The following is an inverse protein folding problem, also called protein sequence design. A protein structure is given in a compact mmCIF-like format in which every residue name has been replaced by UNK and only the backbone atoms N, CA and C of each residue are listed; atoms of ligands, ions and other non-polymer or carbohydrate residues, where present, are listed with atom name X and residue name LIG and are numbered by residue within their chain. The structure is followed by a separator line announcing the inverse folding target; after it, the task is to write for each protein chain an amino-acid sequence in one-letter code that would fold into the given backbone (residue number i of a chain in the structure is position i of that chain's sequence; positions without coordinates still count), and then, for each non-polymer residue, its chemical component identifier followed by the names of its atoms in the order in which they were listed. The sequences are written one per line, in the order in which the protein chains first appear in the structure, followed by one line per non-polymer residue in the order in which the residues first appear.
data_IF_444027776146
#
_entry.id   IF_444027776146
#
_cell.length_a   1.000
_cell.length_b   1.000
_cell.length_c   1.000
_cell.angle_alpha   90.00
_cell.angle_beta   90.00
_cell.angle_gamma   90.00
#
_symmetry.space_group_name_H-M   'P 1'
#
loop_
_entity.id
_entity.type
_entity.pdbx_description
1 polymer ?
#
# COMPACT_ATOMS: atom_id res chain seq x y z
N UNK A 1 -9.60 3.38 18.07
CA UNK A 1 -10.02 3.47 16.57
C UNK A 1 -8.73 3.49 15.31
N UNK A 2 -7.98 4.59 15.11
CA UNK A 2 -6.72 4.77 14.33
C UNK A 2 -6.76 2.71 14.25
N UNK A 3 -5.76 2.59 14.78
CA UNK A 3 -5.29 1.24 14.72
C UNK A 3 -6.51 0.31 14.10
N UNK A 4 -7.59 0.14 14.58
CA UNK A 4 -8.22 -0.90 14.51
C UNK A 4 -8.97 -0.84 13.16
N UNK A 5 -9.79 0.61 12.84
CA UNK A 5 -10.12 0.72 11.36
C UNK A 5 -8.88 0.88 10.37
N UNK A 6 -7.86 1.12 10.22
CA UNK A 6 -6.50 1.10 9.59
C UNK A 6 -5.90 -0.12 9.18
N UNK A 7 -6.18 -0.88 10.24
CA UNK A 7 -5.94 -2.64 10.05
C UNK A 7 -7.43 -3.13 9.32
N UNK A 8 -8.61 -3.15 9.64
CA UNK A 8 -9.39 -3.55 8.63
C UNK A 8 -9.66 -2.97 7.23
N UNK A 9 -9.15 -1.74 6.66
CA UNK A 9 -8.88 -1.14 5.46
C UNK A 9 -7.89 -2.39 4.81
N UNK A 10 -6.82 -3.01 5.27
CA UNK A 10 -5.92 -3.46 4.79
C UNK A 10 -5.61 -5.13 4.97
N UNK A 11 -6.76 -5.56 5.80
CA UNK A 11 -6.33 -7.20 6.21
C UNK A 11 -6.72 -7.51 5.00
N UNK A 12 -8.09 -7.32 4.27
CA UNK A 12 -8.74 -7.88 3.18
C UNK A 12 -7.94 -7.75 2.09
N UNK A 13 -6.58 -6.71 1.80
CA UNK A 13 -5.77 -6.48 0.54
C UNK A 13 -6.76 -5.99 -0.55
N UNK A 14 -8.01 -4.90 0.05
CA UNK A 14 -9.01 -4.76 -1.25
C UNK A 14 -9.22 -2.88 -0.70
N UNK A 15 -8.34 -2.48 -0.36
CA UNK A 15 -7.59 -0.97 -0.86
C UNK A 15 -7.47 -0.46 -1.71
N UNK A 16 -6.77 0.67 -1.82
CA UNK A 16 -6.62 1.44 -3.52
C UNK A 16 -5.63 1.59 -3.69
N UNK A 17 -4.63 1.33 -4.80
CA UNK A 17 -3.02 1.75 -5.15
C UNK A 17 -3.12 3.02 -6.11
N UNK A 18 -1.86 3.62 -6.05
CA UNK A 18 -1.30 3.95 -6.80
C UNK A 18 0.10 4.04 -7.43
N UNK A 19 0.08 3.59 -9.10
CA UNK A 19 0.80 3.10 -9.18
C UNK A 19 2.06 4.21 -10.41
N UNK A 20 3.07 4.73 -9.87
CA UNK A 20 4.20 5.19 -10.63
C UNK A 20 5.55 4.80 -11.44
N UNK A 21 6.51 5.88 -11.11
CA UNK A 21 7.78 4.93 -10.27
C UNK A 21 7.84 3.67 -9.11
N UNK A 22 7.25 4.11 -8.69
CA UNK A 22 6.73 3.76 -7.23
C UNK A 22 5.36 3.19 -7.27
N UNK A 23 5.09 2.55 -5.59
CA UNK A 23 3.62 2.54 -5.25
C UNK A 23 3.19 2.40 -3.98
N UNK A 24 2.24 3.03 -3.94
CA UNK A 24 1.42 3.61 -2.57
C UNK A 24 0.39 2.63 -2.64
N UNK A 25 -0.45 2.86 -1.28
CA UNK A 25 -2.22 2.97 -0.94
C UNK A 25 -2.69 3.79 -0.48
N UNK A 26 -2.69 5.34 -0.97
CA UNK A 26 -3.52 6.59 -0.14
C UNK A 26 -4.57 6.44 0.70
N UNK A 27 -5.38 5.25 0.37
CA UNK A 27 -6.40 4.95 1.35
C UNK A 27 -6.42 4.60 2.54
N UNK A 28 -5.00 4.07 3.22
CA UNK A 28 -4.69 4.01 4.36
C UNK A 28 -4.52 5.37 4.92
N UNK A 29 -4.85 6.81 4.28
CA UNK A 29 -4.53 7.89 4.89
C UNK A 29 -6.12 8.07 5.68
N UNK A 30 -7.47 7.32 5.09
CA UNK A 30 -8.47 7.42 5.62
C UNK A 30 -9.08 7.47 7.18
N UNK A 31 -8.49 6.37 7.50
CA UNK A 31 -8.81 5.59 8.82
C UNK A 31 -7.82 6.53 10.13
N UNK A 32 -7.47 7.12 10.10
CA UNK A 32 -6.56 8.06 10.83
C UNK A 32 -7.26 9.16 11.13
N UNK A 33 -7.88 9.96 9.29
CA UNK A 33 -8.67 11.40 9.40
C UNK A 33 -9.18 11.38 9.75
N UNK A 34 -10.48 9.80 9.62
CA UNK A 34 -11.66 9.64 10.26
C UNK A 34 -11.68 9.65 11.52
N UNK A 35 -11.08 8.83 12.34
CA UNK A 35 -10.96 8.55 13.74
C UNK A 35 -11.02 9.95 14.32
N UNK A 36 -9.58 11.10 13.87
CA UNK A 36 -9.59 12.53 14.50
C UNK A 36 -10.77 13.37 13.97
N UNK A 37 -11.20 13.10 12.85
CA UNK A 37 -12.68 13.75 12.81
C UNK A 37 -13.93 13.63 13.27
N UNK A 38 -14.27 12.21 13.71
CA UNK A 38 -14.97 12.03 14.87
C UNK A 38 -14.76 12.46 16.00
N UNK A 39 -13.44 12.38 16.52
CA UNK A 39 -13.00 12.76 18.14
C UNK A 39 -13.54 13.86 18.49
N UNK A 40 -13.14 14.84 17.06
CA UNK A 40 -12.91 16.76 17.20
C UNK A 40 -14.30 17.02 16.92
N UNK A 41 -15.42 16.35 16.35
CA UNK A 41 -16.57 16.94 16.35
C UNK A 41 -16.33 17.40 14.63
N UNK A 42 -15.58 17.23 13.73
CA UNK A 42 -15.61 18.29 12.36
C UNK A 42 -16.55 17.35 11.61
N UNK A 43 -17.06 18.61 11.05
CA UNK A 43 -17.92 18.91 9.68
C UNK A 43 -17.29 17.41 8.72
N UNK A 44 -18.47 16.87 7.85
CA UNK A 44 -17.58 16.23 6.21
C UNK A 44 -17.14 16.79 5.73
N UNK A 45 -17.08 17.98 5.58
CA UNK A 45 -16.27 19.00 4.35
C UNK A 45 -15.19 19.28 5.20
N UNK A 46 -15.06 19.30 6.02
CA UNK A 46 -13.25 19.46 6.90
C UNK A 46 -12.35 18.03 6.33
N UNK A 47 -13.33 17.08 6.80
CA UNK A 47 -12.96 15.37 6.71
C UNK A 47 -12.32 15.21 5.13
N UNK A 48 -13.16 15.64 4.17
CA UNK A 48 -13.00 15.51 2.68
C UNK A 48 -11.51 16.55 2.34
N UNK A 49 -11.78 17.50 2.67
CA UNK A 49 -10.60 18.58 2.94
C UNK A 49 -9.18 17.75 3.41
N UNK A 50 -9.43 17.06 4.44
CA UNK A 50 -8.06 16.17 5.28
C UNK A 50 -7.97 15.31 3.92
N UNK A 51 -8.87 14.34 3.75
CA UNK A 51 -8.88 13.29 2.68
C UNK A 51 -7.75 13.58 1.09
N UNK A 52 -8.48 14.43 0.67
CA UNK A 52 -8.12 15.09 -0.54
C UNK A 52 -6.61 15.41 -0.23
N UNK A 53 -5.89 16.35 0.90
CA UNK A 53 -4.97 16.75 0.89
C UNK A 53 -3.55 15.36 1.27
N UNK A 54 -4.41 14.59 1.87
CA UNK A 54 -3.20 13.46 2.39
C UNK A 54 -2.87 13.01 1.12
N UNK A 55 -3.92 12.50 0.30
CA UNK A 55 -3.83 11.58 -1.22
C UNK A 55 -2.88 12.91 -2.31
N UNK A 56 -3.27 13.90 -2.03
CA UNK A 56 -2.31 14.78 -2.77
C UNK A 56 -0.60 14.90 -2.46
N UNK A 57 -0.82 14.69 -0.96
CA UNK A 57 0.49 14.34 -0.81
C UNK A 57 1.25 13.29 -1.16
N UNK A 58 0.60 12.51 -0.74
CA UNK A 58 1.11 11.08 -0.87
C UNK A 58 1.41 10.39 -2.15
N UNK A 59 0.44 10.37 -3.42
CA UNK A 59 0.73 10.79 -4.54
C UNK A 59 1.53 11.38 -5.76
N UNK A 60 1.86 12.22 -4.73
CA UNK A 60 3.31 13.55 -5.29
C UNK A 60 4.43 13.21 -5.05
N UNK A 61 4.38 12.35 -3.66
CA UNK A 61 6.17 11.89 -2.69
C UNK A 61 6.20 10.84 -4.04
N UNK A 62 5.54 10.01 -4.05
CA UNK A 62 5.92 8.29 -4.97
C UNK A 62 5.84 8.83 -5.89
N UNK A 63 5.40 10.09 -7.11
CA UNK A 63 5.84 10.54 -8.37
C UNK A 63 7.47 10.69 -8.20
N UNK A 64 7.61 11.36 -6.94
CA UNK A 64 8.95 12.28 -7.08
C UNK A 64 10.38 11.70 -6.24
N UNK A 65 9.75 10.09 -5.63
CA UNK A 65 10.46 8.99 -5.01
C UNK A 65 10.39 7.80 -4.83
N UNK A 66 10.94 7.44 -5.82
CA UNK A 66 11.09 6.30 -5.13
C UNK A 66 11.26 5.03 -3.79
N UNK A 67 10.62 5.02 -3.36
CA UNK A 67 11.26 4.17 -1.74
C UNK A 67 11.58 2.67 -2.22
N UNK A 68 11.04 2.35 -3.23
CA UNK A 68 10.96 0.87 -3.41
C UNK A 68 12.66 0.44 -3.82
N UNK A 69 13.22 1.54 -4.48
CA UNK A 69 14.95 1.15 -5.03
C UNK A 69 15.18 1.44 -4.26
N UNK A 70 15.33 1.57 -3.25
CA UNK A 70 15.87 2.08 -2.02
C UNK A 70 16.02 0.86 -0.63
N UNK A 71 15.40 -0.40 -1.14
CA UNK A 71 13.98 -0.72 -0.40
C UNK A 71 13.62 -0.92 0.81
N UNK A 72 13.27 0.70 0.95
CA UNK A 72 12.22 1.36 1.65
C UNK A 72 10.57 0.94 2.12
N UNK A 73 10.18 0.46 2.73
CA UNK A 73 8.62 0.31 2.91
C UNK A 73 7.69 1.69 2.51
N UNK A 74 7.21 1.27 1.66
CA UNK A 74 5.75 2.57 0.89
C UNK A 74 5.19 3.49 1.89
N UNK A 75 4.95 2.69 3.35
CA UNK A 75 4.33 3.75 4.59
C UNK A 75 5.54 4.66 5.07
N UNK A 76 6.45 4.88 4.65
CA UNK A 76 7.49 6.18 4.86
C UNK A 76 6.31 7.66 4.11
N UNK A 77 6.02 6.57 3.14
CA UNK A 77 5.45 8.18 2.93
C UNK A 77 3.91 8.61 3.33
N UNK A 78 3.54 7.23 4.05
CA UNK A 78 2.15 7.77 4.42
C UNK A 78 1.58 8.45 5.57
N UNK A 79 3.41 8.59 6.68
CA UNK A 79 3.31 9.00 7.44
C UNK A 79 3.00 10.61 7.45
N UNK A 80 4.24 11.12 6.33
CA UNK A 80 3.89 12.74 6.32
C UNK A 80 2.31 12.87 5.36
N UNK A 81 1.95 12.62 4.78
CA UNK A 81 0.63 12.79 4.54
C UNK A 81 -0.42 12.48 5.26
N UNK A 82 -0.75 11.57 6.08
CA UNK A 82 -1.23 11.87 7.39
C UNK A 82 -1.29 12.96 7.95
N UNK A 83 0.30 13.43 8.68
CA UNK A 83 0.00 14.58 9.10
C UNK A 83 -0.28 15.52 8.42
N UNK A 84 -0.01 15.61 7.02
CA UNK A 84 -0.44 16.97 6.04
C UNK A 84 -1.74 16.88 6.03
N UNK A 85 -2.60 15.87 5.81
CA UNK A 85 -3.96 15.61 5.79
C UNK A 85 -5.01 16.13 6.98
N UNK A 86 -4.44 15.32 8.33
CA UNK A 86 -4.84 15.99 9.74
C UNK A 86 -4.74 17.76 9.34
N UNK A 87 -3.45 18.18 9.20
CA UNK A 87 -2.97 19.20 9.65
C UNK A 87 -4.09 20.31 8.62
N UNK A 88 -4.73 19.94 7.46
CA UNK A 88 -5.29 20.88 6.74
C UNK A 88 -7.01 20.54 7.25
N UNK A 89 -7.25 19.73 7.55
CA UNK A 89 -8.63 19.32 8.34
C UNK A 89 -8.50 20.00 9.77
N UNK A 90 -7.72 20.10 10.44
CA UNK A 90 -7.87 20.86 11.74
C UNK A 90 -7.61 22.16 11.32
N UNK A 91 -7.30 22.73 10.19
CA UNK A 91 -6.98 24.16 9.97
C UNK A 91 -5.79 24.65 10.73
N UNK A 92 -4.66 23.89 10.83
CA UNK A 92 -3.38 24.54 11.66
C UNK A 92 -2.69 25.41 10.81
N UNK A 93 -1.93 26.23 10.96
CA UNK A 93 -1.13 26.99 10.57
C UNK A 93 0.28 26.21 9.70
N UNK A 94 0.72 26.90 8.56
CA UNK A 94 1.86 26.13 8.49
C UNK A 94 3.09 25.71 8.74
N UNK A 95 3.56 26.04 9.92
CA UNK A 95 4.47 26.05 10.35
C UNK A 95 4.37 24.76 11.51
N UNK A 96 3.33 25.03 12.13
CA UNK A 96 2.72 23.15 12.73
C UNK A 96 2.61 22.28 11.50
N UNK A 97 2.26 22.49 10.49
CA UNK A 97 1.67 21.65 10.05
C UNK A 97 3.69 20.60 8.84
N UNK A 98 4.41 21.34 8.76
CA UNK A 98 5.70 21.53 8.55
C UNK A 98 6.12 20.68 9.95
N UNK A 99 6.04 21.16 10.89
CA UNK A 99 6.98 20.24 12.18
C UNK A 99 6.14 18.99 12.18
N UNK A 100 5.28 18.58 12.28
CA UNK A 100 3.78 17.61 12.20
C UNK A 100 4.81 16.60 10.72
N UNK A 101 4.81 17.25 9.87
CA UNK A 101 5.29 16.32 8.79
C UNK A 101 6.70 15.77 8.87
N UNK A 102 7.60 16.63 9.43
CA UNK A 102 9.25 16.20 9.60
C UNK A 102 8.95 15.01 10.35
N UNK A 103 8.36 15.37 12.32
CA UNK A 103 8.20 14.50 12.75
C UNK A 103 7.71 12.59 12.97
N UNK A 104 6.42 12.93 11.74
CA UNK A 104 5.64 11.65 10.93
C UNK A 104 6.62 11.05 9.76
N UNK A 105 7.61 12.07 9.22
CA UNK A 105 8.52 11.16 8.49
C UNK A 105 9.74 10.36 9.02
N UNK A 106 10.00 11.03 10.02
CA UNK A 106 11.16 10.54 11.59
C UNK A 106 10.87 9.24 11.98
N UNK A 107 9.48 9.04 12.26
CA UNK A 107 9.07 7.90 13.19
C UNK A 107 8.59 6.43 12.23
N UNK A 108 8.23 6.89 11.01
CA UNK A 108 7.78 5.66 9.98
C UNK A 108 8.38 5.24 9.03
N UNK A 109 10.00 5.60 8.64
CA UNK A 109 10.65 5.22 8.26
C UNK A 109 11.20 4.06 8.43
N UNK A 110 10.56 3.09 7.84
CA UNK A 110 11.00 1.67 8.07
C UNK A 110 12.08 0.61 6.51
N UNK A 111 12.06 -0.48 6.70
CA UNK A 111 12.06 -1.27 5.37
C UNK A 111 11.66 -2.25 4.71
N UNK A 112 11.42 -2.81 3.86
CA UNK A 112 10.80 -3.35 3.14
C UNK A 112 10.91 -4.78 3.59
N UNK A 113 11.49 -5.35 5.03
CA UNK A 113 11.41 -6.85 5.07
C UNK A 113 10.47 -7.17 5.69
N UNK A 114 8.88 -6.19 6.17
CA UNK A 114 7.82 -6.32 6.43
C UNK A 114 7.14 -6.84 4.89
N UNK A 115 7.55 -7.30 3.64
CA UNK A 115 6.79 -7.51 2.50
C UNK A 115 7.31 -8.68 1.86
N UNK A 116 8.72 -9.11 2.20
CA UNK A 116 9.36 -10.09 1.59
C UNK A 116 9.78 -11.49 2.50
N UNK A 117 9.65 -12.49 1.81
CA UNK A 117 9.48 -13.85 2.59
C UNK A 117 8.04 -14.51 2.77
N UNK A 118 8.35 -14.67 3.64
CA UNK A 118 7.33 -15.28 5.03
C UNK A 118 6.25 -13.67 5.27
N UNK A 119 4.94 -13.23 4.19
CA UNK A 119 4.57 -11.79 4.99
C UNK A 119 3.57 -12.01 5.91
N UNK A 120 3.79 -11.55 7.09
CA UNK A 120 3.10 -11.47 8.12
C UNK A 120 1.71 -10.69 8.39
N UNK A 121 0.87 -11.00 9.23
CA UNK A 121 -0.37 -9.89 9.65
C UNK A 121 0.55 -8.17 9.90
N UNK A 122 1.64 -8.26 9.95
CA UNK A 122 2.18 -7.14 10.03
C UNK A 122 1.93 -5.69 8.52
N UNK A 123 1.82 -6.81 7.51
CA UNK A 123 1.63 -6.24 6.73
C UNK A 123 -0.01 -5.13 6.08
N UNK A 124 -0.83 -5.35 7.43
CA UNK A 124 -2.45 -5.08 7.53
C UNK A 124 -1.92 -4.16 8.76
N UNK A 125 -0.48 -4.46 10.22
CA UNK A 125 -0.61 -3.66 10.79
C UNK A 125 0.34 -2.48 10.55
N UNK A 126 1.37 -2.36 9.55
CA UNK A 126 1.90 -1.63 9.35
C UNK A 126 1.03 -0.21 9.56
N UNK A 127 0.70 0.04 8.21
CA UNK A 127 0.35 1.21 7.58
C UNK A 127 -1.10 1.80 8.71
N UNK A 128 -1.78 0.99 9.66
CA UNK A 128 -2.11 1.47 10.60
C UNK A 128 -1.59 2.00 12.03
N UNK A 129 -0.22 1.28 11.90
CA UNK A 129 0.85 2.21 12.82
C UNK A 129 1.21 3.24 12.32
N UNK A 130 2.42 3.65 11.15
CA UNK A 130 2.00 4.75 10.79
C UNK A 130 1.07 5.92 10.53
N UNK A 131 -0.02 5.33 10.55
CA UNK A 131 -1.30 6.18 10.54
C UNK A 131 -1.71 7.20 12.02
N UNK A 132 -1.03 6.07 13.37
CA UNK A 132 -0.99 6.39 14.49
C UNK A 132 -0.29 7.19 14.90
N UNK A 133 1.06 6.78 14.45
CA UNK A 133 2.05 7.82 15.02
C UNK A 133 1.97 9.05 13.61
N UNK A 134 1.35 9.20 13.06
CA UNK A 134 0.98 10.51 12.78
C UNK A 134 0.07 11.35 13.42
N UNK A 135 -0.50 10.75 13.88
CA UNK A 135 -1.73 11.39 14.75
C UNK A 135 -0.85 12.30 15.84
N UNK A 136 0.10 11.29 16.54
CA UNK A 136 0.87 11.38 17.70
C UNK A 136 1.81 12.18 17.06
N UNK A 137 2.51 12.17 15.95
CA UNK A 137 3.51 13.85 15.50
C UNK A 137 2.61 14.95 15.26
N UNK A 138 0.90 15.20 15.37
CA UNK A 138 0.55 16.14 14.84
C UNK A 138 0.20 16.50 16.78
N UNK A 139 -0.38 15.91 17.74
CA UNK A 139 -0.63 16.28 18.86
C UNK A 139 0.24 16.84 19.84
N UNK A 140 1.88 16.42 19.49
CA UNK A 140 2.83 16.84 19.75
C UNK A 140 3.49 18.43 19.66
N UNK A 141 3.38 18.42 18.16
CA UNK A 141 3.67 19.54 17.63
C UNK A 141 2.89 21.13 18.04
N UNK A 142 0.91 20.53 18.11
CA UNK A 142 0.18 21.31 18.61
C UNK A 142 0.93 21.86 19.98
N UNK A 143 0.65 20.88 20.78
CA UNK A 143 1.65 21.42 22.28
C UNK A 143 2.59 22.19 21.77
N UNK A 144 3.18 22.19 21.01
CA UNK A 144 4.82 22.94 20.87
C UNK A 144 5.59 22.06 20.75
N UNK A 145 5.72 20.44 20.83
CA UNK A 145 7.22 20.36 20.75
C UNK A 145 7.72 20.28 19.21
N UNK A 146 9.03 20.92 19.25
CA UNK A 146 9.73 21.07 18.11
C UNK A 146 10.21 19.40 17.30
N UNK A 147 10.38 19.02 15.91
CA UNK A 147 10.57 17.76 15.29
C UNK A 147 12.10 18.35 14.47
N UNK A 148 12.70 16.95 14.29
CA UNK A 148 13.64 16.82 13.41
C UNK A 148 13.91 17.82 12.04
N UNK A 149 14.42 18.68 12.28
CA UNK A 149 14.24 19.52 10.47
C UNK A 149 15.26 19.79 9.84
N UNK A 150 15.26 19.81 8.59
CA UNK A 150 15.15 19.64 7.70
C UNK A 150 15.11 18.09 7.67
N UNK A 151 14.02 17.15 7.82
CA UNK A 151 14.17 16.16 8.09
C UNK A 151 14.78 15.02 6.52
N UNK A 152 14.25 15.65 5.17
CA UNK A 152 14.63 15.07 4.11
C UNK A 152 15.90 15.72 3.68
N UNK A 153 16.17 16.89 4.02
CA UNK A 153 17.22 17.33 3.23
C UNK A 153 18.28 17.96 3.87
N UNK A 154 18.81 17.65 5.56
CA UNK A 154 19.29 17.72 6.62
C UNK A 154 20.42 16.56 6.31
N UNK A 155 21.68 17.21 6.99
CA UNK A 155 22.27 16.56 6.93
C UNK A 155 22.96 15.29 7.14
N UNK A 156 22.25 14.78 8.32
CA UNK A 156 21.73 12.83 8.35
C UNK A 156 20.59 12.57 7.69
N UNK A 157 19.62 13.20 6.94
CA UNK A 157 18.51 13.47 6.92
C UNK A 157 18.27 12.11 6.12
N UNK A 158 16.93 11.76 5.49
CA UNK A 158 16.50 11.00 4.82
C UNK A 158 16.93 10.50 3.52
N UNK A 159 16.56 11.77 2.70
CA UNK A 159 17.79 11.49 1.14
C UNK A 159 19.04 11.40 1.69
N UNK A 160 19.79 12.01 2.18
CA UNK A 160 21.46 11.76 2.53
C UNK A 160 22.22 10.18 3.40
N UNK A 161 20.58 9.70 3.55
CA UNK A 161 21.26 8.48 4.44
C UNK A 161 20.89 7.03 4.20
N UNK A 162 19.55 7.93 3.70
CA UNK A 162 18.68 6.38 3.36
C UNK A 162 17.95 5.86 2.11
N UNK A 163 18.50 6.96 1.03
CA UNK A 163 17.90 7.46 -0.37
C UNK A 163 19.50 7.46 -1.30
N UNK A 164 19.25 8.33 -1.84
CA UNK A 164 20.35 8.12 -3.31
C UNK A 164 21.73 9.71 -2.52
N UNK A 165 21.74 9.71 -1.52
CA UNK A 165 22.97 10.22 -0.51
C UNK A 165 22.73 12.16 -0.67
N UNK A 166 23.92 12.83 -0.12
CA UNK A 166 23.59 13.91 0.34
C UNK A 166 23.58 14.93 -0.62
N UNK A 167 24.16 14.86 -2.23
CA UNK A 167 24.00 14.91 -3.46
C UNK A 167 22.98 15.44 -4.06
N UNK A 168 21.95 14.08 -3.83
CA UNK A 168 20.28 13.97 -4.52
C UNK A 168 19.77 15.07 -3.92
N UNK A 169 18.56 15.29 -5.57
CA UNK A 169 17.66 16.27 -5.56
C UNK A 169 16.12 15.35 -6.30
N UNK A 170 15.42 15.53 -4.82
CA UNK A 170 14.49 15.21 -5.58
C UNK A 170 13.58 16.18 -6.07
N UNK A 171 12.56 16.04 -6.93
CA UNK A 171 11.44 16.57 -7.09
C UNK A 171 10.13 16.39 -7.35
N UNK A 172 9.24 16.48 -5.97
CA UNK A 172 8.11 16.36 -6.08
C UNK A 172 6.99 17.14 -6.33
N UNK A 173 6.00 16.95 -7.67
CA UNK A 173 5.00 17.73 -8.10
C UNK A 173 4.00 18.39 -7.60
N UNK A 174 4.05 18.84 -6.13
CA UNK A 174 2.97 19.16 -5.58
C UNK A 174 2.00 20.58 -6.24
N UNK A 175 0.67 20.67 -6.17
CA UNK A 175 0.80 22.06 -7.02
C UNK A 175 0.88 23.10 -6.65
N UNK A 176 0.84 23.96 -7.26
CA UNK A 176 1.11 25.61 -7.06
C UNK A 176 0.08 26.03 -5.87
N UNK A 177 0.54 27.07 -5.72
CA UNK A 177 -1.25 27.85 -4.77
C UNK A 177 -2.24 27.94 -5.70
N UNK A 178 -3.29 28.00 -5.72
CA UNK A 178 -4.79 27.89 -6.69
C UNK A 178 -4.59 26.64 -7.18
N UNK A 179 -3.51 25.73 -7.25
CA UNK A 179 -3.86 25.02 -8.21
C UNK A 179 -4.97 23.63 -7.63
N UNK A 180 -6.05 23.40 -8.25
CA UNK A 180 -6.67 22.15 -7.31
C UNK A 180 -5.82 20.80 -7.37
N UNK A 181 -6.60 20.34 -6.36
CA UNK A 181 -5.42 19.02 -5.65
C UNK A 181 -6.35 17.57 -6.63
N UNK A 182 -6.35 17.37 -7.26
CA UNK A 182 -6.63 15.64 -7.88
C UNK A 182 -6.19 14.85 -8.47
N UNK A 183 -4.99 14.61 -7.06
CA UNK A 183 -4.37 13.09 -7.31
C UNK A 183 -5.22 11.94 -6.74
N UNK A 184 -6.01 12.33 -5.71
CA UNK A 184 -7.20 11.37 -5.54
C UNK A 184 -7.90 10.29 -6.73
N UNK A 185 -8.24 11.20 -7.94
CA UNK A 185 -8.51 10.84 -8.82
C UNK A 185 -7.53 9.66 -10.04
N UNK A 186 -6.63 9.64 -9.57
CA UNK A 186 -5.32 8.88 -10.22
C UNK A 186 -5.10 7.50 -9.53
N UNK A 187 -5.88 7.51 -8.81
CA UNK A 187 -5.93 6.39 -7.75
C UNK A 187 -6.83 5.00 -8.43
N UNK A 188 -6.71 4.24 -8.13
CA UNK A 188 -7.55 2.67 -8.70
C UNK A 188 -7.93 1.74 -7.56
N UNK A 189 -9.40 1.61 -7.80
CA UNK A 189 -10.03 0.54 -6.90
C UNK A 189 -9.38 -0.56 -7.04
N UNK A 190 -9.92 -1.77 -6.22
CA UNK A 190 -9.99 -3.22 -6.76
C UNK A 190 -11.10 -3.55 -6.69
N UNK A 191 -11.33 -4.37 -7.31
CA UNK A 191 -12.90 -5.18 -7.39
C UNK A 191 -12.49 -6.43 -6.63
N UNK A 192 -11.60 -7.51 -6.18
CA UNK A 192 -11.20 -8.53 -5.99
C UNK A 192 -10.35 -8.32 -4.84
N UNK A 193 -10.09 -8.72 -3.90
CA UNK A 193 -9.20 -8.95 -2.83
C UNK A 193 -8.35 -9.46 -2.89
N UNK A 194 -7.29 -8.82 -3.47
CA UNK A 194 -6.19 -9.27 -3.72
C UNK A 194 -5.32 -8.56 -4.16
N UNK A 195 -3.50 -8.84 -4.74
CA UNK A 195 -2.59 -7.61 -5.34
C UNK A 195 -3.00 -7.06 -6.58
N UNK A 196 -3.17 -6.01 -6.30
CA UNK A 196 -3.48 -4.98 -7.62
C UNK A 196 -2.95 -5.82 -9.00
N UNK A 197 -2.01 -5.87 -9.39
CA UNK A 197 -1.39 -6.22 -11.07
C UNK A 197 -2.36 -7.74 -10.91
N UNK A 198 -2.59 -8.57 -10.46
CA UNK A 198 -3.42 -9.99 -10.20
C UNK A 198 -4.98 -9.67 -10.59
N UNK A 199 -5.67 -8.53 -10.74
CA UNK A 199 -7.02 -8.12 -11.11
C UNK A 199 -7.77 -8.58 -12.26
N UNK A 200 -6.58 -7.83 -13.80
CA UNK A 200 -7.30 -8.56 -15.03
C UNK A 200 -6.96 -9.92 -15.08
N UNK A 201 -5.89 -10.65 -14.05
CA UNK A 201 -5.92 -12.30 -14.72
C UNK A 201 -6.93 -13.23 -13.81
N UNK A 202 -7.46 -12.16 -12.59
CA UNK A 202 -8.54 -13.05 -11.78
C UNK A 202 -9.61 -13.13 -13.31
N UNK A 203 -9.97 -11.93 -13.98
CA UNK A 203 -11.30 -11.49 -15.04
C UNK A 203 -11.01 -12.36 -15.74
N UNK A 204 -9.51 -12.94 -16.37
CA UNK A 204 -9.14 -13.86 -17.33
C UNK A 204 -9.01 -15.08 -17.13
N UNK A 205 -8.93 -15.33 -16.03
CA UNK A 205 -8.96 -16.98 -15.08
C UNK A 205 -10.34 -17.00 -15.13
N UNK A 206 -11.23 -16.52 -14.55
CA UNK A 206 -12.99 -16.38 -14.65
C UNK A 206 -13.26 -16.52 -16.73
N UNK A 207 -13.41 -16.09 -17.32
CA UNK A 207 -13.26 -16.23 -18.77
C UNK A 207 -12.80 -17.65 -19.22
N UNK A 208 -11.29 -18.26 -18.59
CA UNK A 208 -10.95 -19.16 -19.51
C UNK A 208 -11.84 -20.57 -18.91
N UNK A 209 -11.98 -20.45 -17.81
CA UNK A 209 -13.18 -21.16 -17.07
C UNK A 209 -13.50 -21.93 -17.94
N UNK A 210 -14.63 -21.14 -18.29
CA UNK A 210 -15.68 -21.60 -19.22
C UNK A 210 -15.36 -21.65 -20.30
N UNK A 211 -14.34 -21.68 -21.05
CA UNK A 211 -13.80 -22.34 -22.19
C UNK A 211 -12.91 -23.25 -22.13
N UNK A 212 -12.69 -23.95 -21.12
CA UNK A 212 -11.56 -25.08 -21.05
C UNK A 212 -12.22 -26.23 -19.96
N UNK A 213 -12.82 -27.33 -20.90
CA UNK A 213 -13.68 -28.14 -20.49
C UNK A 213 -13.01 -29.29 -19.45
N UNK A 214 -11.83 -29.35 -19.56
CA UNK A 214 -11.22 -30.02 -18.53
C UNK A 214 -9.88 -29.32 -18.02
N UNK A 215 -9.99 -29.02 -16.92
CA UNK A 215 -8.61 -28.67 -15.84
C UNK A 215 -7.65 -29.48 -15.99
N UNK A 216 -7.53 -30.47 -15.55
CA UNK A 216 -6.72 -32.08 -15.49
C UNK A 216 -5.86 -31.76 -17.05
N UNK A 217 -6.40 -31.99 -18.12
CA UNK A 217 -5.58 -31.81 -19.30
C UNK A 217 -4.57 -30.61 -19.73
N UNK A 218 -4.43 -29.87 -18.72
CA UNK A 218 -3.34 -28.77 -18.56
C UNK A 218 -2.28 -29.07 -18.19
N UNK A 219 -1.04 -28.89 -18.91
CA UNK A 219 0.18 -29.40 -19.27
C UNK A 219 1.25 -27.93 -18.37
N UNK A 220 0.68 -27.07 -18.83
CA UNK A 220 1.49 -25.73 -19.06
C UNK A 220 0.88 -24.69 -19.06
N UNK A 221 1.21 -23.61 -17.74
CA UNK A 221 0.09 -22.23 -18.09
C UNK A 221 1.37 -21.16 -18.00
N UNK A 222 1.46 -20.66 -19.28
CA UNK A 222 2.73 -19.29 -19.33
C UNK A 222 1.79 -17.60 -19.31
N UNK A 223 2.21 -17.14 -18.22
CA UNK A 223 1.38 -16.04 -18.19
C UNK A 223 2.61 -14.64 -18.67
N UNK A 224 1.65 -14.16 -19.72
CA UNK A 224 2.50 -12.70 -19.99
C UNK A 224 2.49 -11.69 -19.65
N UNK A 225 3.14 -10.90 -18.76
CA UNK A 225 2.66 -10.07 -17.54
C UNK A 225 4.11 -9.11 -17.66
N UNK A 226 4.06 -7.26 -17.04
CA UNK A 226 5.47 -6.84 -16.78
C UNK A 226 6.34 -7.07 -16.22
N UNK A 227 7.28 -6.76 -16.35
CA UNK A 227 8.38 -6.38 -15.59
C UNK A 227 8.39 -6.44 -14.03
N UNK A 228 7.49 -5.85 -13.87
CA UNK A 228 7.65 -5.52 -12.41
C UNK A 228 6.29 -6.42 -11.71
N UNK A 229 5.27 -6.65 -12.77
CA UNK A 229 4.35 -8.08 -12.02
C UNK A 229 5.07 -9.05 -11.40
N UNK A 230 5.96 -9.60 -12.91
CA UNK A 230 7.07 -10.66 -12.73
C UNK A 230 7.99 -10.88 -11.62
N UNK A 231 8.72 -10.01 -11.38
CA UNK A 231 9.18 -9.67 -9.99
C UNK A 231 9.06 -9.43 -8.66
N UNK A 232 7.44 -8.64 -9.06
CA UNK A 232 7.21 -8.70 -7.49
C UNK A 232 6.03 -10.01 -7.35
N UNK A 233 5.20 -10.45 -7.55
CA UNK A 233 4.35 -11.21 -7.29
C UNK A 233 4.57 -12.98 -8.31
N UNK A 234 5.08 -12.37 -9.38
CA UNK A 234 5.78 -13.58 -10.08
C UNK A 234 6.74 -14.64 -9.53
N UNK A 235 6.73 -15.37 -10.38
CA UNK A 235 8.10 -16.08 -10.12
C UNK A 235 9.44 -15.30 -10.04
N UNK A 236 10.03 -14.50 -10.50
CA UNK A 236 11.06 -13.34 -10.75
C UNK A 236 11.37 -12.72 -9.41
N UNK A 237 10.18 -12.96 -8.79
CA UNK A 237 10.30 -12.50 -7.42
C UNK A 237 11.70 -13.38 -6.24
N UNK A 238 11.65 -14.11 -6.73
CA UNK A 238 12.70 -15.33 -6.13
C UNK A 238 12.53 -15.73 -4.66
N UNK A 239 10.96 -15.94 -4.74
CA UNK A 239 10.19 -16.14 -2.70
C UNK A 239 9.32 -17.69 -3.13
N UNK A 240 10.24 -18.79 -2.80
CA UNK A 240 10.08 -20.04 -2.46
C UNK A 240 8.38 -19.61 -2.28
N UNK A 241 8.09 -18.92 -0.58
CA UNK A 241 7.03 -18.66 0.02
C UNK A 241 6.00 -18.96 -0.82
N UNK A 242 6.36 -17.95 -1.99
CA UNK A 242 4.77 -17.97 -3.10
C UNK A 242 4.03 -19.11 -4.13
N UNK A 243 5.21 -20.06 -3.79
CA UNK A 243 4.66 -21.72 -3.87
C UNK A 243 4.31 -22.42 -3.05
N UNK A 244 4.01 -22.17 -1.81
CA UNK A 244 3.88 -23.01 -0.80
C UNK A 244 2.20 -23.07 0.18
N UNK A 245 1.68 -23.93 -0.56
CA UNK A 245 0.31 -23.99 0.41
C UNK A 245 0.46 -23.82 1.77
N UNK A 246 1.39 -24.18 2.31
CA UNK A 246 0.99 -23.58 3.83
C UNK A 246 1.48 -22.32 3.84
N UNK A 247 1.77 -21.15 3.17
CA UNK A 247 2.55 -20.06 3.48
C UNK A 247 0.88 -19.16 3.67
N UNK A 248 1.02 -18.30 4.63
CA UNK A 248 0.50 -17.00 4.85
C UNK A 248 -0.74 -16.75 3.88
N UNK A 249 -1.90 -16.28 4.25
CA UNK A 249 -2.46 -15.51 3.39
C UNK A 249 -2.14 -14.20 2.45
N UNK A 250 -1.46 -13.65 3.78
CA UNK A 250 -0.81 -12.42 2.99
C UNK A 250 0.30 -13.13 2.39
N UNK A 251 1.17 -13.76 1.96
CA UNK A 251 1.78 -13.93 1.53
C UNK A 251 1.05 -14.86 -0.53
N UNK A 252 0.05 -15.43 -0.21
CA UNK A 252 -0.38 -16.08 -0.91
C UNK A 252 -1.40 -14.89 -1.77
N UNK A 253 -1.75 -14.22 -1.36
CA UNK A 253 -2.73 -12.68 -1.69
C UNK A 253 -1.53 -11.87 -2.63
N UNK A 254 -0.12 -12.27 -2.85
CA UNK A 254 1.17 -11.28 -3.20
C UNK A 254 1.41 -13.06 -4.11
N UNK A 255 1.03 -14.09 -4.10
CA UNK A 255 0.85 -14.86 -5.34
C UNK A 255 0.49 -15.09 -6.85
N UNK A 256 1.19 -14.42 -7.77
CA UNK A 256 -0.15 -14.61 -8.77
C UNK A 256 -0.11 -15.81 -9.68
N UNK A 257 0.43 -16.69 -9.19
CA UNK A 257 0.24 -18.34 -9.43
C UNK A 257 -0.56 -18.97 -8.86
N UNK A 258 -1.08 -18.39 -7.34
CA UNK A 258 -1.86 -19.01 -7.01
C UNK A 258 -2.99 -18.38 -7.08
N UNK A 259 -3.25 -17.23 -7.33
CA UNK A 259 -4.23 -15.96 -7.75
C UNK A 259 -4.84 -17.02 -9.28
N UNK A 260 -3.98 -16.89 -10.13
CA UNK A 260 -4.70 -17.65 -11.23
C UNK A 260 -5.40 -18.98 -11.05
N UNK A 261 -4.67 -19.81 -10.26
CA UNK A 261 -4.45 -21.44 -10.20
C UNK A 261 -6.33 -21.61 -9.76
N UNK A 262 -6.91 -20.42 -8.35
CA UNK A 262 -7.68 -20.71 -7.65
C UNK A 262 -8.83 -20.14 -8.52
N UNK A 263 -8.65 -18.87 -9.45
CA UNK A 263 -9.86 -18.04 -9.95
C UNK A 263 -10.08 -19.18 -11.28
N UNK A 264 -8.71 -19.80 -11.71
CA UNK A 264 -9.15 -20.44 -13.18
C UNK A 264 -9.85 -22.11 -12.46
N UNK A 265 -9.86 -22.93 -11.82
CA UNK A 265 -10.48 -23.46 -10.91
C UNK A 265 -11.80 -23.86 -10.44
N UNK A 266 -11.86 -22.18 -9.77
CA UNK A 266 -13.14 -21.99 -9.32
C UNK A 266 -13.86 -20.86 -10.09
N UNK A 267 -13.65 -20.26 -10.95
CA UNK A 267 -14.50 -19.53 -11.96
C UNK A 267 -14.73 -18.15 -11.33
N UNK A 268 -14.57 -18.20 -10.02
CA UNK A 268 -14.62 -16.91 -8.99
C UNK A 268 -13.72 -16.53 -8.38
N UNK A 269 -13.42 -15.45 -7.68
CA UNK A 269 -12.66 -15.33 -6.45
C UNK A 269 -13.27 -14.29 -5.42
N UNK A 270 -13.39 -15.44 -3.99
CA UNK A 270 -14.15 -14.66 -2.60
C UNK A 270 -12.92 -14.77 -1.39
N UNK A 271 -13.14 -13.23 -1.02
CA UNK A 271 -12.09 -12.49 0.12
C UNK A 271 -11.54 -13.71 1.34
N UNK A 272 -12.46 -14.51 1.54
CA UNK A 272 -12.13 -15.07 2.28
C UNK A 272 -11.69 -16.63 1.74
N UNK A 273 -12.86 -17.58 1.36
CA UNK A 273 -13.10 -19.03 0.77
C UNK A 273 -11.98 -18.94 0.01
N UNK A 274 -11.15 -17.82 -1.29
CA UNK A 274 -10.45 -18.37 -2.25
C UNK A 274 -9.06 -18.30 -1.12
N UNK A 275 -8.74 -18.02 0.04
CA UNK A 275 -7.63 -17.93 1.00
C UNK A 275 -7.55 -19.14 2.35
N UNK A 276 -8.82 -20.21 2.14
CA UNK A 276 -8.54 -20.94 3.43
C UNK A 276 -7.04 -21.84 3.10
N UNK A 277 -6.72 -22.75 4.45
CA UNK A 277 -5.69 -23.78 4.24
C UNK A 277 -6.35 -24.85 3.21
N UNK A 278 -7.39 -25.31 3.35
CA UNK A 278 -7.90 -26.43 2.90
C UNK A 278 -8.07 -25.87 1.33
N UNK A 279 -8.05 -24.68 0.95
CA UNK A 279 -8.36 -23.91 -0.79
C UNK A 279 -7.06 -25.03 -1.21
N UNK A 280 -5.61 -23.74 -0.86
CA UNK A 280 -4.51 -23.59 -1.00
C UNK A 280 -3.30 -25.41 -1.11
N UNK A 281 -4.11 -26.25 -0.25
CA UNK A 281 -3.80 -27.41 -0.30
C UNK A 281 -4.71 -28.42 -0.78
N UNK A 282 -5.54 -28.31 -1.61
CA UNK A 282 -6.35 -28.51 -2.55
C UNK A 282 -5.45 -29.69 -3.68
N UNK A 283 -5.24 -30.77 -4.01
CA UNK A 283 -4.35 -31.62 -5.01
C UNK A 283 -4.33 -30.95 -6.42
N UNK A 284 -5.84 -30.63 -6.37
CA UNK A 284 -6.15 -29.70 -8.55
C UNK A 284 -5.53 -28.46 -8.72
N UNK A 285 -6.10 -27.91 -7.37
CA UNK A 285 -5.02 -26.25 -7.40
C UNK A 285 -3.62 -26.49 -7.22
N UNK A 286 -2.94 -27.29 -6.32
CA UNK A 286 -1.38 -27.39 -5.80
C UNK A 286 -1.00 -27.68 -7.70
N UNK A 287 -1.74 -28.80 -8.62
CA UNK A 287 -1.33 -28.81 -9.72
C UNK A 287 -1.53 -27.49 -10.66
N UNK A 288 -2.31 -27.39 -10.61
CA UNK A 288 -2.35 -26.01 -11.31
C UNK A 288 -1.91 -25.22 -11.46
N UNK A 289 -1.48 -24.60 -10.27
CA UNK A 289 -0.35 -23.54 -9.31
C UNK A 289 0.85 -24.15 -10.07
N UNK A 290 1.57 -24.83 -9.82
CA UNK A 290 2.48 -25.65 -10.43
C UNK A 290 3.14 -25.87 -11.75
N UNK A 291 2.04 -25.78 -12.78
CA UNK A 291 2.16 -25.81 -14.02
C UNK A 291 2.29 -24.58 -14.48
N UNK A 292 2.44 -23.62 -13.92
CA UNK A 292 2.48 -21.81 -14.01
C UNK A 292 3.96 -21.39 -13.77
#
# INVERSE_FOLDING_TARGET
AAWSNGTAVRELDFHDTFLAADYSHPGDNIPPLLSVAQQNKRSGIDLLRGIITAYEVQVNLVKGICLHKHKVDHIAHLGPSVAAGLGSMLKLNTETIYQAVQQALHTTVSTRQSRKGEISSWKAYAPAHAGKLAIEAVDRVMRGEGAPSPIYEGEDSVIARILDGKKANYKVPLPKKNESKKAILETYTKEYSAEYQSQALIDLAKKLKTKIPNLDQIKKIDIFTSHHTHYVIGTGANDPQKMDPNASRETLDHSIMYIFAVALEDGDWHHVKSYTKARANKKSTIKIWKSI
#
